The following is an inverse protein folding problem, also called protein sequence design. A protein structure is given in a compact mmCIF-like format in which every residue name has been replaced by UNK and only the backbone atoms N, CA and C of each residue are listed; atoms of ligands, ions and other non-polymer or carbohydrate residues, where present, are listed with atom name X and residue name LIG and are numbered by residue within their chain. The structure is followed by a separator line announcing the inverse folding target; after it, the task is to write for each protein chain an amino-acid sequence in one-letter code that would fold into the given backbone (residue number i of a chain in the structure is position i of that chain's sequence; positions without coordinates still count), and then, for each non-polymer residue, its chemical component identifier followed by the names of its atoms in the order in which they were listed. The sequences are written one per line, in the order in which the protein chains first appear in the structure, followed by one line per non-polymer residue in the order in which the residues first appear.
data_IF_549873401818
#
_entry.id   IF_549873401818
#
_cell.length_a   1.000
_cell.length_b   1.000
_cell.length_c   1.000
_cell.angle_alpha   90.00
_cell.angle_beta   90.00
_cell.angle_gamma   90.00
#
_symmetry.space_group_name_H-M   'P 1'
#
loop_
_entity.id
_entity.type
_entity.pdbx_description
1 polymer ?
#
# COMPACT_ATOMS: atom_id res chain seq x y z
N UNK A 1 -2.80 -12.68 23.42
CA UNK A 1 -3.76 -11.93 22.62
C UNK A 1 -5.37 -13.28 22.45
N UNK A 2 -6.50 -12.55 22.82
CA UNK A 2 -7.42 -13.33 22.86
C UNK A 2 -7.98 -13.58 21.49
N UNK A 3 -7.94 -15.37 21.04
CA UNK A 3 -7.96 -15.36 19.46
C UNK A 3 -9.32 -14.99 18.86
N UNK A 4 -9.82 -14.63 20.07
CA UNK A 4 -12.10 -14.38 19.33
C UNK A 4 -11.78 -12.96 18.69
N UNK A 5 -10.88 -12.28 18.56
CA UNK A 5 -10.91 -11.05 18.31
C UNK A 5 -10.28 -10.54 16.97
N UNK A 6 -9.19 -11.80 16.85
CA UNK A 6 -8.49 -11.61 15.30
C UNK A 6 -9.19 -11.20 13.84
N UNK A 7 -10.37 -11.92 13.86
CA UNK A 7 -10.80 -11.80 12.45
C UNK A 7 -12.14 -10.98 12.35
N UNK A 8 -12.09 -9.99 13.53
CA UNK A 8 -13.38 -8.77 13.29
C UNK A 8 -12.79 -7.88 12.97
N UNK A 9 -13.27 -6.61 12.00
CA UNK A 9 -13.18 -5.76 11.57
C UNK A 9 -13.41 -4.74 12.83
N UNK A 10 -11.99 -3.59 12.86
CA UNK A 10 -12.97 -2.90 13.97
C UNK A 10 -12.43 -1.55 13.51
N UNK A 11 -13.64 -1.02 13.59
CA UNK A 11 -14.30 1.08 13.29
C UNK A 11 -14.00 1.74 14.76
N UNK A 12 -13.31 3.13 14.36
CA UNK A 12 -13.36 4.22 14.76
C UNK A 12 -14.06 5.25 14.63
N UNK A 13 -15.25 5.52 14.33
CA UNK A 13 -15.94 7.18 13.96
C UNK A 13 -16.50 7.76 15.41
N UNK A 14 -16.64 9.10 14.80
CA UNK A 14 -17.19 10.28 15.75
C UNK A 14 -18.05 10.79 14.89
N UNK A 15 -19.34 11.47 15.95
CA UNK A 15 -20.38 11.83 15.46
C UNK A 15 -20.42 12.72 16.73
N UNK A 16 -20.85 14.20 16.30
CA UNK A 16 -21.17 15.25 16.87
C UNK A 16 -22.55 14.92 17.94
N UNK A 17 -22.04 15.46 19.14
CA UNK A 17 -22.76 14.98 19.98
C UNK A 17 -24.33 15.38 19.80
N UNK A 18 -25.39 14.20 19.51
CA UNK A 18 -26.81 14.98 19.94
C UNK A 18 -27.13 14.69 21.11
N UNK A 19 -27.82 15.19 21.88
CA UNK A 19 -28.73 15.60 23.09
C UNK A 19 -28.91 13.99 23.27
N UNK A 20 -28.51 12.93 24.05
CA UNK A 20 -28.75 11.85 24.50
C UNK A 20 -28.13 10.58 23.83
N UNK A 21 -26.62 10.81 23.19
CA UNK A 21 -26.18 10.15 22.47
C UNK A 21 -25.00 9.77 23.51
N UNK A 22 -25.29 8.30 23.86
CA UNK A 22 -23.87 7.94 25.20
C UNK A 22 -22.82 7.06 24.00
N UNK A 23 -21.68 6.93 24.27
CA UNK A 23 -20.44 5.88 23.63
C UNK A 23 -20.69 4.79 24.03
N UNK A 24 -21.52 4.31 22.75
CA UNK A 24 -21.65 2.81 22.86
C UNK A 24 -20.57 2.16 22.39
N UNK A 25 -20.28 1.21 23.00
CA UNK A 25 -19.37 -0.40 22.45
C UNK A 25 -20.73 -0.95 21.32
N UNK A 26 -20.76 -1.18 20.28
CA UNK A 26 -21.74 -1.76 19.33
C UNK A 26 -21.11 -3.00 18.96
N UNK A 27 -21.30 -4.34 19.34
CA UNK A 27 -21.07 -5.74 18.22
C UNK A 27 -22.17 -5.88 17.55
N UNK A 28 -22.23 -5.60 15.92
CA UNK A 28 -22.95 -5.70 14.85
C UNK A 28 -23.43 -7.04 14.66
N UNK A 29 -23.98 -7.86 14.48
CA UNK A 29 -24.19 -8.82 13.08
C UNK A 29 -23.47 -9.10 11.56
N UNK A 30 -22.39 -9.61 11.48
CA UNK A 30 -21.77 -9.39 10.54
C UNK A 30 -19.94 -9.53 10.70
N UNK A 31 -19.59 -9.15 11.83
CA UNK A 31 -17.84 -9.60 12.41
C UNK A 31 -17.32 -8.09 12.33
N UNK A 32 -18.11 -7.13 13.22
CA UNK A 32 -17.11 -5.65 13.13
C UNK A 32 -17.29 -5.39 14.78
N UNK A 33 -16.59 -4.74 15.45
CA UNK A 33 -16.75 -3.60 16.63
C UNK A 33 -16.59 -2.15 15.95
N UNK A 34 -17.45 -1.45 16.31
CA UNK A 34 -17.76 0.22 16.28
C UNK A 34 -17.64 0.62 17.33
N UNK A 35 -16.23 1.37 17.32
CA UNK A 35 -16.37 2.17 18.98
C UNK A 35 -16.61 3.63 18.11
N UNK A 36 -17.72 4.43 19.11
CA UNK A 36 -17.95 5.42 18.68
C UNK A 36 -17.40 6.58 19.99
N UNK A 37 -17.06 7.76 19.60
CA UNK A 37 -16.50 8.80 20.15
C UNK A 37 -17.70 9.94 19.89
N UNK A 38 -17.71 11.09 20.61
CA UNK A 38 -18.10 12.34 20.50
C UNK A 38 -17.85 13.29 20.12
N UNK A 39 -15.82 12.89 19.32
CA UNK A 39 -15.37 14.25 18.97
C UNK A 39 -14.42 13.41 18.21
N UNK A 40 -13.45 13.97 17.42
CA UNK A 40 -12.65 13.60 16.20
C UNK A 40 -11.42 13.35 17.63
N UNK A 41 -11.07 14.00 18.16
CA UNK A 41 -10.15 13.85 19.40
C UNK A 41 -9.98 12.61 20.30
N UNK A 42 -11.19 12.48 20.90
CA UNK A 42 -11.37 11.12 21.23
C UNK A 42 -10.98 10.28 20.24
N UNK A 43 -12.07 9.62 19.39
CA UNK A 43 -11.99 8.91 18.57
C UNK A 43 -10.15 9.11 17.97
N UNK A 44 -9.24 9.75 17.51
CA UNK A 44 -7.82 9.79 17.18
C UNK A 44 -7.32 9.43 18.85
N UNK A 45 -7.52 9.35 19.98
CA UNK A 45 -7.40 8.66 21.29
C UNK A 45 -7.47 7.60 21.51
N UNK A 46 -8.39 6.94 21.24
CA UNK A 46 -8.88 5.54 21.17
C UNK A 46 -8.49 4.55 20.25
N UNK A 47 -8.05 5.32 19.37
CA UNK A 47 -7.58 4.65 17.93
C UNK A 47 -6.05 4.38 18.34
N UNK A 48 -5.45 5.11 19.32
CA UNK A 48 -3.83 5.08 19.47
C UNK A 48 -3.82 4.36 20.40
N UNK A 49 -4.57 4.24 21.62
CA UNK A 49 -4.49 3.42 22.56
C UNK A 49 -4.88 1.60 21.97
N UNK A 50 -6.04 1.37 21.20
CA UNK A 50 -5.30 0.13 20.17
C UNK A 50 -4.56 -0.21 19.59
N UNK A 51 -3.82 0.80 19.44
CA UNK A 51 -2.84 0.64 17.78
C UNK A 51 -1.57 0.67 19.16
N UNK A 52 -1.66 0.89 20.50
CA UNK A 52 -0.62 0.27 21.01
C UNK A 52 -0.62 -1.06 21.95
N UNK A 53 -1.96 -0.98 22.51
CA UNK A 53 -2.19 -2.44 22.67
C UNK A 53 -2.42 -3.81 22.10
N UNK A 54 -2.30 -3.06 20.90
CA UNK A 54 -2.15 -4.21 19.72
C UNK A 54 -0.69 -4.30 19.62
N UNK A 55 -0.08 -3.49 19.58
CA UNK A 55 1.63 -3.65 18.80
C UNK A 55 1.79 -4.33 17.77
N UNK A 56 1.25 -4.08 16.56
CA UNK A 56 1.46 -4.59 15.40
C UNK A 56 3.28 -4.62 14.23
N UNK A 57 3.01 -5.02 13.90
CA UNK A 57 4.43 -5.27 13.35
C UNK A 57 4.74 -4.54 11.94
N UNK A 58 2.98 -4.90 11.33
CA UNK A 58 2.96 -4.21 9.46
C UNK A 58 1.75 -3.57 10.10
N UNK A 59 1.81 -2.16 9.67
CA UNK A 59 0.20 -1.68 9.04
C UNK A 59 0.15 -1.83 7.42
N UNK A 60 -1.17 -2.28 7.47
CA UNK A 60 -1.68 -2.23 5.75
C UNK A 60 -2.18 -1.55 5.35
N UNK A 61 -2.21 -0.95 4.11
CA UNK A 61 -3.63 -0.04 3.79
C UNK A 61 -3.66 -0.21 2.06
N UNK A 62 -4.41 0.34 1.35
CA UNK A 62 -4.34 0.86 -0.16
C UNK A 62 -4.18 2.53 -0.27
N UNK A 63 -3.40 2.67 -0.80
CA UNK A 63 -3.03 4.08 -1.54
C UNK A 63 -2.21 4.90 0.36
N UNK A 64 -2.10 4.04 1.26
CA UNK A 64 -1.66 4.49 2.35
C UNK A 64 -0.72 5.90 2.22
N UNK A 65 0.71 5.56 1.23
CA UNK A 65 1.88 6.74 1.26
C UNK A 65 1.08 7.91 0.83
N UNK A 66 -0.20 7.83 -0.04
CA UNK A 66 0.17 9.80 -0.43
C UNK A 66 -1.85 9.69 -0.38
N UNK A 67 -2.97 8.74 0.25
CA UNK A 67 -4.07 9.57 0.77
C UNK A 67 -4.28 8.93 2.41
N UNK A 68 -4.63 8.16 3.08
CA UNK A 68 -4.93 7.40 4.22
C UNK A 68 -4.09 8.35 5.14
N UNK A 69 -2.75 7.45 5.39
CA UNK A 69 -1.39 8.39 6.41
C UNK A 69 -1.44 9.85 6.03
N UNK A 70 -0.76 10.14 5.27
CA UNK A 70 -0.83 12.04 4.88
C UNK A 70 -2.16 12.17 5.73
N UNK A 71 -3.35 12.23 5.45
CA UNK A 71 -4.81 12.42 6.03
C UNK A 71 -4.90 12.71 7.35
N UNK A 72 -4.72 11.31 7.52
CA UNK A 72 -4.36 10.93 9.02
C UNK A 72 -3.28 11.98 10.26
N UNK A 73 -1.88 12.09 9.74
CA UNK A 73 -0.88 12.47 10.11
C UNK A 73 -1.18 13.85 10.20
N UNK A 74 -1.87 14.95 9.41
CA UNK A 74 -2.68 16.32 9.58
C UNK A 74 -3.08 16.53 10.76
N UNK A 75 -4.06 15.67 11.07
CA UNK A 75 -5.08 15.65 11.66
C UNK A 75 -4.81 15.32 13.59
N UNK A 76 -3.54 14.82 13.40
CA UNK A 76 -3.10 14.37 14.41
C UNK A 76 -1.93 15.39 15.25
N UNK A 77 -2.54 15.53 16.25
CA UNK A 77 -0.80 16.45 16.97
C UNK A 77 0.39 15.90 16.65
N UNK A 78 1.52 16.71 17.03
CA UNK A 78 2.84 16.14 17.06
C UNK A 78 3.09 15.03 17.86
N UNK A 79 2.37 15.00 19.24
CA UNK A 79 2.16 14.17 20.56
C UNK A 79 1.68 12.69 19.87
N UNK A 80 0.59 12.86 19.51
CA UNK A 80 -0.78 11.57 19.12
C UNK A 80 0.35 10.85 18.04
N UNK A 81 0.71 11.74 16.76
CA UNK A 81 1.34 10.86 15.65
C UNK A 81 2.86 10.16 16.33
N UNK A 82 3.51 10.64 17.32
CA UNK A 82 4.45 9.98 17.57
C UNK A 82 4.32 8.69 18.27
N UNK A 83 3.13 8.76 19.04
CA UNK A 83 2.09 7.19 19.64
C UNK A 83 2.09 5.88 18.41
N UNK A 84 1.62 6.59 17.13
CA UNK A 84 1.61 5.51 16.34
C UNK A 84 2.97 4.51 16.03
N UNK A 85 4.14 5.25 16.75
CA UNK A 85 5.55 4.93 16.43
C UNK A 85 6.06 3.92 18.11
N UNK A 86 6.44 2.46 18.04
CA UNK A 86 6.52 2.35 19.32
C UNK A 86 7.82 2.51 19.83
N UNK A 87 9.01 3.24 19.18
CA UNK A 87 9.73 4.10 19.58
C UNK A 87 9.46 5.98 19.80
N UNK A 88 8.29 6.04 19.55
CA UNK A 88 8.14 7.62 19.58
C UNK A 88 8.35 8.51 18.70
N UNK A 89 8.72 8.12 17.36
CA UNK A 89 8.99 8.78 16.10
C UNK A 89 8.67 8.40 15.06
N UNK A 90 7.87 9.49 14.09
CA UNK A 90 7.35 9.70 13.23
C UNK A 90 7.98 10.48 12.06
N UNK A 91 8.06 10.03 10.50
CA UNK A 91 8.21 11.01 9.52
C UNK A 91 6.98 11.77 8.96
N UNK A 92 6.43 13.19 9.18
CA UNK A 92 5.53 13.64 8.96
C UNK A 92 5.50 13.58 7.32
N UNK A 93 4.78 14.17 6.76
CA UNK A 93 3.83 14.07 4.99
C UNK A 93 4.60 15.34 4.60
N UNK A 94 5.24 15.63 3.15
CA UNK A 94 5.12 16.60 3.11
C UNK A 94 4.26 17.88 2.59
N UNK A 95 3.86 18.98 2.48
CA UNK A 95 3.09 19.71 2.47
C UNK A 95 2.25 19.24 0.67
N UNK A 96 1.13 18.77 1.07
CA UNK A 96 0.39 18.32 -0.77
C UNK A 96 1.30 17.15 -1.63
N UNK A 97 1.99 16.32 -0.83
CA UNK A 97 2.76 15.50 -1.71
C UNK A 97 2.78 13.93 -1.19
N UNK A 98 2.29 13.67 0.11
CA UNK A 98 2.37 12.51 1.17
C UNK A 98 3.51 12.23 1.29
N UNK A 99 3.72 10.84 1.10
CA UNK A 99 4.99 10.12 1.25
C UNK A 99 5.49 9.40 0.19
N UNK A 100 7.38 9.35 -0.03
CA UNK A 100 7.38 8.63 -1.22
C UNK A 100 7.43 7.12 -0.86
N UNK A 101 7.50 5.98 -1.94
CA UNK A 101 7.04 4.73 -2.20
C UNK A 101 7.73 4.28 -1.28
N UNK A 102 9.18 4.69 -1.23
CA UNK A 102 10.30 3.64 -0.36
C UNK A 102 10.07 4.19 1.30
N UNK A 103 9.42 5.07 1.59
CA UNK A 103 9.63 5.79 3.00
C UNK A 103 9.00 4.63 4.00
N UNK A 104 9.45 4.99 4.83
CA UNK A 104 8.62 4.25 6.57
C UNK A 104 8.31 5.78 7.22
N UNK A 105 7.10 5.90 7.56
CA UNK A 105 7.09 7.30 7.80
C UNK A 105 7.08 6.86 9.51
N UNK A 106 6.47 5.35 10.00
CA UNK A 106 6.38 5.41 11.16
C UNK A 106 7.55 4.45 11.33
N UNK A 107 8.52 4.97 12.28
CA UNK A 107 9.56 3.86 12.22
C UNK A 107 9.14 3.46 13.88
N UNK A 108 10.04 1.84 13.57
CA UNK A 108 9.67 0.82 14.94
C UNK A 108 8.29 -0.19 14.35
N UNK A 109 7.87 0.38 13.11
CA UNK A 109 6.46 -0.65 12.11
C UNK A 109 6.80 -0.21 10.54
N UNK A 110 6.79 -1.68 9.68
CA UNK A 110 6.13 -1.48 8.62
C UNK A 110 5.26 -0.85 7.82
N UNK A 111 5.18 -0.09 7.45
CA UNK A 111 4.11 0.46 6.42
C UNK A 111 3.88 0.00 5.34
N UNK A 112 2.99 -0.99 4.74
CA UNK A 112 3.04 -1.77 3.80
C UNK A 112 1.57 -1.29 2.76
N UNK A 113 2.11 0.06 1.94
CA UNK A 113 1.12 0.24 0.94
C UNK A 113 0.87 -0.76 -0.33
N UNK A 114 -0.41 -1.41 -0.51
CA UNK A 114 -0.80 -2.94 -1.48
C UNK A 114 -0.87 -1.79 -3.12
N UNK A 115 -1.11 -0.68 -2.97
CA UNK A 115 -1.82 -0.11 -4.41
C UNK A 115 -0.16 -0.06 -4.87
N UNK A 116 1.19 -0.15 -4.04
CA UNK A 116 2.18 -0.03 -4.88
C UNK A 116 2.79 -1.50 -5.59
N UNK A 117 2.87 -2.91 -4.94
CA UNK A 117 3.25 -3.86 -5.52
C UNK A 117 2.45 -4.33 -6.50
N UNK A 118 0.99 -3.77 -6.57
CA UNK A 118 0.08 -4.28 -7.98
C UNK A 118 0.38 -3.08 -9.16
N UNK A 119 1.12 -2.34 -9.13
CA UNK A 119 1.94 -1.65 -10.27
C UNK A 119 2.27 -2.25 -11.03
N UNK A 120 2.46 -2.04 -12.36
CA UNK A 120 3.11 -2.16 -13.62
C UNK A 120 4.47 -2.67 -13.75
N UNK A 121 5.57 -3.98 -13.84
CA UNK A 121 6.22 -4.19 -13.53
C UNK A 121 7.10 -4.12 -11.90
N UNK A 122 5.89 -4.51 -11.14
CA UNK A 122 5.89 -5.27 -9.43
C UNK A 122 6.34 -6.58 -10.01
N UNK A 123 7.26 -6.70 -8.62
CA UNK A 123 7.57 -8.10 -8.84
C UNK A 123 6.43 -9.26 -8.25
N UNK A 124 5.42 -9.36 -8.01
CA UNK A 124 4.08 -9.83 -7.87
C UNK A 124 3.12 -9.80 -9.11
N UNK A 125 2.71 -8.78 -9.91
CA UNK A 125 2.46 -8.98 -10.55
C UNK A 125 2.82 -9.84 -11.79
N UNK A 126 4.17 -9.57 -12.27
CA UNK A 126 4.95 -10.86 -13.04
C UNK A 126 4.54 -12.59 -12.12
N UNK A 127 4.59 -12.32 -10.67
CA UNK A 127 4.08 -14.07 -10.27
C UNK A 127 2.94 -14.11 -10.82
N UNK A 128 2.21 -13.33 -10.45
CA UNK A 128 0.87 -13.18 -10.74
C UNK A 128 0.53 -13.01 -12.53
N UNK A 129 0.87 -12.90 -13.58
CA UNK A 129 1.00 -13.24 -14.53
C UNK A 129 1.53 -14.42 -15.22
N UNK A 130 2.58 -15.04 -14.47
CA UNK A 130 3.29 -16.16 -14.44
C UNK A 130 2.13 -17.21 -14.29
N UNK A 131 1.29 -17.31 -13.36
CA UNK A 131 0.13 -17.99 -12.87
C UNK A 131 -0.49 -18.49 -13.49
N UNK A 132 -0.47 -17.64 -14.67
CA UNK A 132 -1.55 -17.58 -16.24
C UNK A 132 -2.76 -16.79 -15.60
N UNK A 133 -2.81 -16.01 -14.65
CA UNK A 133 -4.12 -15.71 -14.83
C UNK A 133 -4.01 -13.76 -14.92
N UNK A 134 -3.56 -13.35 -15.69
CA UNK A 134 -3.24 -12.31 -16.56
C UNK A 134 -2.74 -10.96 -15.66
N UNK A 135 -2.61 -10.28 -16.12
CA UNK A 135 -2.62 -8.70 -15.58
C UNK A 135 -3.90 -7.60 -14.91
N UNK A 136 -3.42 -7.39 -13.59
CA UNK A 136 -4.64 -6.93 -13.27
C UNK A 136 -4.96 -4.93 -14.04
N UNK A 137 -6.10 -4.99 -14.44
CA UNK A 137 -6.74 -4.22 -15.07
C UNK A 137 -6.44 -2.77 -14.58
N UNK A 138 -6.81 -2.66 -13.10
CA UNK A 138 -5.77 -1.11 -12.58
C UNK A 138 -5.67 -1.11 -10.95
N UNK A 139 -4.84 -0.48 -10.84
CA UNK A 139 -4.66 -0.72 -9.44
C UNK A 139 -5.70 -0.39 -7.84
N UNK A 140 -7.05 -0.11 -8.34
CA UNK A 140 -8.06 -0.21 -7.75
C UNK A 140 -9.02 -1.34 -6.85
N UNK A 141 -8.88 -1.10 -5.55
CA UNK A 141 -9.24 -1.96 -4.47
C UNK A 141 -10.13 -3.04 -5.11
N UNK A 142 -11.37 -2.80 -5.43
CA UNK A 142 -12.81 -3.25 -5.98
C UNK A 142 -11.87 -4.06 -7.49
N UNK A 143 -11.03 -3.60 -8.61
CA UNK A 143 -11.01 -3.88 -9.68
C UNK A 143 -9.70 -5.38 -9.18
N UNK A 144 -9.13 -5.48 -8.65
CA UNK A 144 -8.51 -6.17 -8.00
C UNK A 144 -8.63 -7.57 -7.33
N UNK A 145 -9.84 -7.40 -6.49
CA UNK A 145 -10.62 -8.06 -5.90
C UNK A 145 -11.74 -8.90 -7.06
N UNK A 146 -11.91 -8.22 -8.26
CA UNK A 146 -13.06 -8.99 -9.22
C UNK A 146 -11.48 -9.48 -9.75
N UNK A 147 -10.51 -9.60 -10.68
CA UNK A 147 -9.29 -9.68 -11.20
C UNK A 147 -9.46 -11.52 -10.39
N UNK A 148 -9.51 -11.04 -8.75
CA UNK A 148 -8.99 -12.17 -8.26
C UNK A 148 -10.16 -12.81 -7.95
N UNK A 149 -11.30 -12.87 -8.36
CA UNK A 149 -12.39 -13.43 -8.19
C UNK A 149 -13.24 -13.25 -6.72
N UNK A 150 -12.59 -12.54 -5.72
CA UNK A 150 -13.22 -12.49 -4.36
C UNK A 150 -14.76 -12.40 -4.48
N UNK A 151 -15.71 -11.37 -5.67
CA UNK A 151 -16.46 -11.09 -5.19
C UNK A 151 -17.70 -12.38 -5.58
N UNK A 152 -17.33 -13.28 -6.60
CA UNK A 152 -17.45 -14.28 -7.14
C UNK A 152 -17.47 -15.74 -5.20
N UNK A 153 -16.56 -15.46 -4.99
CA UNK A 153 -16.18 -16.35 -3.93
C UNK A 153 -17.20 -15.42 -2.74
N UNK A 154 -17.45 -14.49 -2.41
CA UNK A 154 -17.89 -13.80 -1.00
C UNK A 154 -19.14 -13.35 -1.33
N UNK A 155 -19.62 -13.14 -2.32
CA UNK A 155 -20.53 -12.74 -2.34
C UNK A 155 -20.38 -10.70 -2.20
N UNK A 156 -19.59 -10.38 -2.56
CA UNK A 156 -19.11 -9.04 -2.27
C UNK A 156 -18.96 -7.95 -3.47
N UNK A 157 -19.85 -7.72 -3.84
CA UNK A 157 -19.95 -6.48 -5.17
C UNK A 157 -19.14 -5.65 -4.72
N UNK A 158 -18.09 -4.75 -5.55
CA UNK A 158 -17.28 -3.94 -4.44
C UNK A 158 -18.02 -2.96 -4.72
N UNK A 159 -18.46 -2.05 -3.65
CA UNK A 159 -19.20 -0.94 -3.76
C UNK A 159 -18.63 -0.03 -4.41
N UNK A 160 -19.34 0.56 -5.71
CA UNK A 160 -19.15 1.60 -5.77
C UNK A 160 -19.32 2.69 -5.19
N UNK A 161 -18.79 3.70 -4.57
CA UNK A 161 -19.48 5.18 -3.77
C UNK A 161 -19.57 6.28 -4.72
N UNK A 162 -20.75 6.56 -5.48
CA UNK A 162 -21.28 7.03 -6.12
C UNK A 162 -21.56 8.61 -5.75
N UNK A 163 -21.53 9.21 -4.60
CA UNK A 163 -21.62 10.07 -3.92
C UNK A 163 -20.17 10.57 -2.93
N UNK A 164 -20.49 12.05 -2.91
CA UNK A 164 -19.44 12.73 -2.14
C UNK A 164 -19.15 12.01 -0.89
N UNK A 165 -17.64 11.50 -0.30
CA UNK A 165 -17.58 10.99 1.20
C UNK A 165 -18.40 12.02 2.35
N UNK A 166 -17.60 13.06 2.48
CA UNK A 166 -18.27 13.89 3.34
C UNK A 166 -19.93 14.01 3.47
N UNK A 167 -20.52 14.10 2.32
CA UNK A 167 -21.71 14.58 2.25
C UNK A 167 -22.54 12.70 3.03
N UNK A 168 -22.14 11.87 2.27
CA UNK A 168 -22.32 10.38 2.79
C UNK A 168 -22.14 9.70 4.34
N UNK A 169 -21.20 10.27 4.81
CA UNK A 169 -20.87 10.22 6.28
C UNK A 169 -22.07 10.47 7.02
N UNK A 170 -22.53 12.08 7.00
CA UNK A 170 -23.31 12.67 7.16
C UNK A 170 -24.60 12.01 7.49
N UNK A 171 -24.89 12.08 6.16
CA UNK A 171 -26.47 11.67 5.82
C UNK A 171 -26.98 9.88 5.88
N UNK A 172 -25.67 9.16 6.05
CA UNK A 172 -26.14 7.74 5.46
C UNK A 172 -24.64 6.76 6.51
N UNK A 173 -24.78 7.37 7.56
CA UNK A 173 -23.26 6.97 8.53
C UNK A 173 -23.51 5.63 8.77
N UNK A 174 -24.41 4.88 9.12
CA UNK A 174 -24.41 3.37 9.08
C UNK A 174 -23.73 2.62 7.69
N UNK A 175 -24.71 2.94 6.53
CA UNK A 175 -24.16 2.75 5.11
C UNK A 175 -22.73 2.81 5.29
N UNK A 176 -22.20 4.02 5.57
CA UNK A 176 -20.59 4.57 5.48
C UNK A 176 -19.98 3.84 6.35
N UNK A 177 -20.49 3.32 7.45
CA UNK A 177 -19.19 2.43 8.06
C UNK A 177 -19.50 0.88 7.48
N UNK A 178 -20.36 0.31 7.15
CA UNK A 178 -20.26 -0.33 6.29
C UNK A 178 -19.50 -0.94 4.95
N UNK A 179 -19.84 0.50 4.98
CA UNK A 179 -18.30 0.56 3.40
C UNK A 179 -17.34 0.40 4.01
N UNK A 180 -16.46 1.06 5.30
CA UNK A 180 -15.84 1.15 5.49
C UNK A 180 -14.83 -0.21 5.68
N UNK A 181 -15.87 -1.11 7.09
CA UNK A 181 -15.78 -2.41 6.83
C UNK A 181 -15.81 -3.03 5.77
N UNK A 182 -16.72 -3.14 4.71
CA UNK A 182 -16.30 -4.14 3.63
C UNK A 182 -14.97 -3.98 2.87
N UNK A 183 -14.67 -2.72 2.73
CA UNK A 183 -13.03 -1.89 2.06
C UNK A 183 -11.83 -2.67 2.59
N UNK A 184 -11.75 -2.57 4.21
CA UNK A 184 -10.97 -3.25 5.26
C UNK A 184 -11.19 -4.58 4.71
N UNK A 185 -12.25 -5.48 5.01
CA UNK A 185 -12.22 -7.09 4.71
C UNK A 185 -11.74 -7.40 3.36
N UNK A 186 -11.99 -6.39 2.32
CA UNK A 186 -11.32 -6.92 1.07
C UNK A 186 -10.18 -6.75 0.83
N UNK A 187 -9.77 -5.88 1.19
CA UNK A 187 -7.67 -5.57 1.62
C UNK A 187 -7.51 -6.57 2.39
N UNK A 188 -7.69 -7.13 3.43
CA UNK A 188 -7.49 -8.06 3.79
C UNK A 188 -7.35 -9.92 3.22
N UNK A 189 -8.29 -9.60 2.47
CA UNK A 189 -8.63 -11.18 1.48
C UNK A 189 -7.80 -10.72 0.43
N UNK A 190 -7.78 -9.83 -0.41
CA UNK A 190 -6.91 -9.99 -1.68
C UNK A 190 -5.04 -10.03 -1.21
N UNK A 191 -5.23 -9.47 0.16
CA UNK A 191 -3.40 -9.60 0.50
C UNK A 191 -3.43 -11.10 0.86
N UNK A 192 -4.23 -12.36 1.96
CA UNK A 192 -3.91 -13.12 1.76
C UNK A 192 -4.00 -14.17 0.73
N UNK A 193 -5.14 -13.86 -0.26
CA UNK A 193 -5.48 -14.50 -1.88
C UNK A 193 -3.88 -14.53 -2.57
N UNK A 194 -3.41 -13.42 -2.34
CA UNK A 194 -2.32 -13.29 -3.54
C UNK A 194 -0.88 -13.96 -2.62
N UNK A 195 -0.96 -14.49 -1.09
CA UNK A 195 0.13 -14.69 -0.42
C UNK A 195 1.42 -13.60 -0.08
N UNK A 196 0.57 -12.26 -0.19
CA UNK A 196 1.05 -11.02 -0.22
C UNK A 196 2.50 -10.66 0.57
N UNK A 197 2.20 -10.68 1.84
CA UNK A 197 2.99 -10.32 3.12
C UNK A 197 4.56 -11.31 3.12
N UNK A 198 3.95 -12.73 2.68
CA UNK A 198 5.33 -13.93 3.14
C UNK A 198 6.03 -13.67 1.76
N UNK A 199 5.33 -13.46 0.66
CA UNK A 199 5.87 -13.45 -0.32
C UNK A 199 6.93 -12.10 -0.78
N UNK A 200 6.66 -10.77 0.00
CA UNK A 200 7.80 -9.94 0.26
C UNK A 200 8.60 -9.91 1.06
N UNK A 201 8.30 -10.68 2.68
CA UNK A 201 9.00 -10.98 3.53
C UNK A 201 10.14 -11.99 2.65
N UNK A 202 9.99 -12.82 1.98
CA UNK A 202 10.87 -13.90 1.53
C UNK A 202 11.90 -13.13 0.59
N UNK A 203 11.02 -11.91 -0.47
CA UNK A 203 12.33 -11.13 -1.54
C UNK A 203 13.02 -10.64 -0.88
N UNK A 204 12.26 -9.90 0.22
CA UNK A 204 14.11 -9.61 1.02
C UNK A 204 15.08 -10.17 1.42
N UNK A 205 14.39 -11.25 2.35
CA UNK A 205 15.39 -12.38 2.62
C UNK A 205 16.65 -12.49 1.44
N UNK A 206 15.73 -13.16 0.38
CA UNK A 206 16.75 -13.51 -0.89
C UNK A 206 17.27 -12.53 -1.41
N UNK A 207 17.45 -11.37 -1.43
CA UNK A 207 17.55 -10.56 -2.47
C UNK A 207 18.38 -9.58 -1.74
N UNK A 208 18.01 -9.35 0.01
CA UNK A 208 18.87 -8.19 0.85
C UNK A 208 18.65 -7.40 0.54
N UNK A 209 17.78 -6.83 0.92
CA UNK A 209 16.94 -5.42 0.69
C UNK A 209 16.12 -5.03 1.44
N UNK A 210 15.75 -3.86 1.72
CA UNK A 210 14.91 -3.23 2.95
C UNK A 210 13.15 -3.75 2.27
N UNK A 211 12.56 -3.66 3.07
CA UNK A 211 10.88 -4.60 3.27
C UNK A 211 10.25 -3.48 1.92
N UNK A 212 10.67 -2.29 2.19
CA UNK A 212 9.46 -1.17 1.47
C UNK A 212 10.58 -0.60 -0.04
N UNK A 213 11.60 -1.55 0.03
CA UNK A 213 12.25 -1.81 -1.11
C UNK A 213 11.85 -2.92 -2.17
N UNK A 214 10.77 -3.95 -1.73
CA UNK A 214 10.52 -5.15 -2.24
C UNK A 214 9.40 -5.19 -3.68
N UNK A 215 8.57 -4.04 -3.56
CA UNK A 215 8.35 -3.64 -4.63
C UNK A 215 8.35 -3.20 -6.24
N UNK A 216 10.28 -2.72 -5.79
CA UNK A 216 10.56 -2.72 -7.11
C UNK A 216 11.95 -3.74 -7.58
N UNK A 217 11.79 -4.12 -8.38
CA UNK A 217 12.47 -5.28 -9.24
C UNK A 217 13.86 -4.69 -9.56
N UNK A 218 13.91 -3.71 -9.56
CA UNK A 218 15.61 -3.11 -10.16
C UNK A 218 15.98 -3.15 -8.45
N UNK A 219 15.77 -3.42 -7.44
CA UNK A 219 16.21 -2.88 -6.08
C UNK A 219 16.87 -4.61 -5.68
N UNK A 220 16.02 -5.43 -6.32
CA UNK A 220 16.37 -6.98 -6.32
C UNK A 220 17.52 -7.17 -6.97
N UNK A 221 18.23 -6.59 -8.23
CA UNK A 221 19.13 -6.53 -8.85
C UNK A 221 20.06 -5.98 -7.93
N UNK A 222 19.79 -4.84 -7.68
CA UNK A 222 20.95 -4.35 -7.37
C UNK A 222 21.39 -4.96 -5.89
N UNK A 223 20.52 -5.81 -4.59
CA UNK A 223 20.78 -6.22 -3.69
C UNK A 223 21.50 -7.68 -4.03
N UNK A 224 21.36 -8.22 -5.02
CA UNK A 224 22.10 -9.24 -5.43
C UNK A 224 23.38 -9.01 -6.02
N UNK A 225 23.66 -8.05 -6.47
CA UNK A 225 24.70 -7.29 -7.18
C UNK A 225 25.56 -7.20 -5.90
N UNK A 226 25.29 -6.94 -4.74
CA UNK A 226 25.72 -6.07 -3.35
C UNK A 226 26.11 -7.47 -3.14
N UNK A 227 25.94 -8.33 -2.77
CA UNK A 227 26.28 -9.31 -2.18
C UNK A 227 27.46 -10.16 -2.87
N UNK A 228 27.06 -10.31 -4.31
CA UNK A 228 28.15 -11.17 -4.99
C UNK A 228 29.43 -10.43 -5.58
N UNK A 229 29.30 -9.07 -5.76
CA UNK A 229 30.44 -8.16 -6.08
C UNK A 229 31.47 -7.61 -4.78
N UNK A 230 32.66 -8.06 -4.76
CA UNK A 230 33.40 -7.10 -3.61
C UNK A 230 33.58 -5.81 -4.09
N UNK A 231 32.84 -5.56 -4.63
CA UNK A 231 33.29 -3.92 -5.17
C UNK A 231 32.52 -3.09 -3.85
N UNK A 232 33.43 -1.76 -3.13
CA UNK A 232 33.37 -1.38 -2.19
C UNK A 232 32.17 -0.58 -2.46
N UNK A 233 31.25 -0.03 -2.99
CA UNK A 233 30.14 0.80 -3.12
C UNK A 233 30.89 2.17 -2.73
N UNK A 234 31.44 3.36 -4.03
CA UNK A 234 32.10 4.17 -3.53
C UNK A 234 31.31 5.19 -2.54
N UNK A 235 31.94 5.49 -1.49
CA UNK A 235 31.12 6.90 -1.04
C UNK A 235 31.11 7.80 -1.81
N UNK A 236 29.55 8.43 -1.39
CA UNK A 236 28.99 9.33 -2.11
C UNK A 236 29.41 10.18 -2.27
N UNK A 237 30.49 10.68 -2.76
CA UNK A 237 31.31 12.36 -2.75
C UNK A 237 30.92 12.55 -4.27
N UNK A 238 30.00 13.72 -4.33
CA UNK A 238 29.99 14.68 -5.33
C UNK A 238 30.06 14.25 -6.44
N UNK A 239 29.73 13.29 -7.16
CA UNK A 239 29.84 12.52 -8.49
C UNK A 239 28.53 14.23 -9.22
N UNK A 240 29.49 14.78 -9.65
CA UNK A 240 29.21 15.38 -11.40
C UNK A 240 28.51 14.64 -12.04
N UNK A 241 27.05 14.47 -12.24
CA UNK A 241 26.90 13.08 -13.50
C UNK A 241 27.33 13.87 -14.53
N UNK A 242 27.93 12.94 -15.06
CA UNK A 242 28.54 13.09 -16.14
C UNK A 242 27.21 12.85 -17.25
N UNK A 243 26.80 13.75 -18.21
CA UNK A 243 26.07 13.57 -18.87
C UNK A 243 26.68 12.15 -20.13
N UNK A 244 26.37 11.23 -19.87
CA UNK A 244 26.34 10.06 -20.82
C UNK A 244 25.23 9.96 -22.12
N UNK A 245 25.55 10.47 -22.79
CA UNK A 245 25.39 10.33 -24.11
C UNK A 245 24.92 8.76 -24.75
N UNK A 246 24.51 8.35 -24.31
CA UNK A 246 23.08 6.82 -23.93
C UNK A 246 21.87 7.13 -25.41
N UNK A 247 22.04 5.92 -26.16
CA UNK A 247 20.93 5.77 -27.24
C UNK A 247 20.57 6.51 -28.00
N UNK A 248 20.99 6.75 -29.28
CA UNK A 248 20.52 7.07 -30.25
C UNK A 248 19.30 6.66 -31.06
N UNK A 249 17.79 7.45 -30.77
CA UNK A 249 17.18 7.44 -31.64
C UNK A 249 16.60 8.08 -32.88
N UNK A 250 17.13 7.32 -33.79
CA UNK A 250 16.78 7.78 -35.03
C UNK A 250 15.94 8.67 -35.57
N UNK A 251 15.84 9.86 -36.09
CA UNK A 251 14.51 10.75 -36.19
C UNK A 251 13.19 9.96 -36.49
N UNK A 252 12.42 9.59 -36.39
CA UNK A 252 10.79 8.66 -37.25
C UNK A 252 9.97 9.66 -38.33
N UNK A 253 10.50 9.21 -39.56
CA UNK A 253 9.30 10.22 -40.39
C UNK A 253 7.90 9.47 -39.66
N UNK A 254 7.31 10.87 -40.01
CA UNK A 254 5.86 9.88 -39.77
C UNK A 254 4.67 9.81 -40.89
N UNK A 255 4.52 8.80 -41.21
CA UNK A 255 3.10 8.46 -42.05
C UNK A 255 2.98 6.64 -41.79
N UNK A 256 1.74 6.48 -43.05
CA UNK A 256 1.58 4.91 -42.82
C UNK A 256 2.49 4.13 -43.69
N UNK A 257 2.67 3.33 -43.14
CA UNK A 257 4.15 2.57 -43.43
C UNK A 257 3.42 0.95 -43.90
N UNK A 258 3.72 0.20 -44.94
CA UNK A 258 2.98 -0.82 -45.11
C UNK A 258 4.20 -1.53 -45.60
N UNK A 259 4.28 -3.08 -45.16
CA UNK A 259 5.29 -4.18 -44.80
C UNK A 259 6.00 -3.99 -44.14
N UNK A 260 5.71 -3.18 -42.60
CA UNK A 260 6.92 -3.14 -41.39
C UNK A 260 7.42 -4.20 -40.93
N UNK A 261 9.00 -4.20 -40.55
CA UNK A 261 9.28 -5.17 -39.56
C UNK A 261 9.91 -4.30 -38.95
N UNK A 262 9.54 -5.71 -37.43
CA UNK A 262 10.04 -4.73 -36.36
C UNK A 262 11.25 -6.17 -35.95
N UNK A 263 12.26 -5.33 -35.82
CA UNK A 263 13.29 -6.16 -35.18
C UNK A 263 14.15 -5.88 -33.84
N UNK A 264 14.34 -6.46 -33.04
CA UNK A 264 14.72 -6.03 -31.97
C UNK A 264 16.03 -6.88 -31.26
N UNK A 265 17.05 -6.80 -30.59
CA UNK A 265 18.01 -7.52 -30.18
C UNK A 265 17.94 -8.56 -28.62
N UNK A 266 17.30 -9.04 -28.59
CA UNK A 266 17.08 -10.18 -27.37
C UNK A 266 18.16 -9.97 -26.33
N UNK A 267 17.93 -9.35 -25.21
CA UNK A 267 18.75 -9.01 -24.32
C UNK A 267 20.01 -8.42 -24.40
N UNK A 268 20.64 -7.54 -25.18
CA UNK A 268 21.49 -6.51 -26.16
C UNK A 268 22.74 -6.10 -25.37
N UNK A 269 21.99 -5.77 -24.04
CA UNK A 269 22.78 -5.12 -23.07
C UNK A 269 23.35 -5.98 -22.38
N UNK A 270 22.68 -7.01 -21.44
CA UNK A 270 23.24 -8.13 -20.98
C UNK A 270 24.35 -9.19 -21.37
N UNK A 271 23.93 -8.95 -23.29
CA UNK A 271 25.40 -9.86 -24.09
C UNK A 271 26.85 -9.18 -24.51
N UNK A 272 26.36 -8.09 -24.27
CA UNK A 272 27.52 -7.11 -24.35
C UNK A 272 28.59 -7.11 -23.31
N UNK A 273 27.81 -7.03 -21.82
CA UNK A 273 28.80 -6.95 -20.77
C UNK A 273 29.33 -8.83 -20.39
N UNK A 274 28.76 -9.51 -21.21
CA UNK A 274 28.96 -10.89 -20.87
C UNK A 274 30.42 -11.19 -21.53
N UNK A 275 30.11 -10.24 -22.85
CA UNK A 275 31.64 -10.67 -24.06
C UNK A 275 32.38 -9.59 -23.36
#
# INVERSE_FOLDING_TARGET
IDDTHAECAIVFAWKEKQEGMTVEYIEKEGGYLLHMYENENDMHEGFLDHLSASDPDILIAHAMMWADLPQLMRRLTVEQSNRMSPIGQVVRPRKNIGYRDTQQPILGRLCFDTALPWKSGSGLETVWQKGGKGQFRNRKLATIAEDLKLTEEFGEEGAKMDADVFTWWVENFDEFVDYCVRDTTLLRRCTEKLNAIPFFIAMQKVNGVKFSSTHNVSNYIRGQFARRTPLKAPTLYNRQREDLTAATVADTKPGRWKGVALLDFASMYPQIIMD
#
